data_IF_381691632897
#
_entry.id   IF_381691632897
#
_cell.length_a   1.000
_cell.length_b   1.000
_cell.length_c   1.000
_cell.angle_alpha   90.00
_cell.angle_beta   90.00
_cell.angle_gamma   90.00
#
_symmetry.space_group_name_H-M   'P 1'
#
loop_
_entity.id
_entity.type
_entity.pdbx_description
1 polymer ?
#
# COMPACT_ATOMS: atom_id res chain seq x y z
N UNK A 1 11.16 17.65 -26.51
CA UNK A 1 10.13 18.48 -25.48
C UNK A 1 9.23 17.24 -25.31
N UNK A 2 8.74 16.75 -23.93
CA UNK A 2 7.10 16.35 -24.52
C UNK A 2 5.95 17.05 -24.15
N UNK A 3 4.86 16.73 -25.07
CA UNK A 3 4.06 17.83 -24.67
C UNK A 3 3.22 17.60 -23.19
N UNK A 4 2.31 18.92 -23.05
CA UNK A 4 1.91 19.09 -22.01
C UNK A 4 0.87 18.13 -21.66
N UNK A 5 -0.12 17.67 -22.66
CA UNK A 5 -0.73 16.49 -23.08
C UNK A 5 0.26 14.94 -22.37
N UNK A 6 0.99 14.88 -23.14
CA UNK A 6 1.89 13.27 -22.36
C UNK A 6 2.24 13.66 -21.33
N UNK A 7 2.42 14.57 -20.71
CA UNK A 7 2.48 14.88 -19.26
C UNK A 7 1.25 14.76 -18.20
N UNK A 8 0.38 14.59 -18.67
CA UNK A 8 -0.99 14.54 -18.16
C UNK A 8 -1.62 13.08 -18.62
N UNK A 9 -1.49 12.61 -19.50
CA UNK A 9 -1.72 10.87 -19.76
C UNK A 9 -1.29 9.89 -19.17
N UNK A 10 -2.51 9.16 -19.21
CA UNK A 10 -2.10 7.88 -17.62
C UNK A 10 -1.78 8.47 -16.26
N UNK A 11 -1.60 9.85 -16.37
CA UNK A 11 -1.51 10.20 -14.43
C UNK A 11 -3.24 10.39 -13.93
N UNK A 12 -2.46 10.03 -12.72
CA UNK A 12 -3.89 9.48 -11.31
C UNK A 12 -4.27 11.39 -11.45
N UNK A 13 -5.78 11.62 -11.11
CA UNK A 13 -6.26 13.15 -10.84
C UNK A 13 -5.85 13.24 -9.62
N UNK A 14 -5.82 14.41 -9.33
CA UNK A 14 -4.92 14.85 -8.10
C UNK A 14 -6.56 14.85 -7.11
N UNK A 15 -6.48 14.77 -5.14
CA UNK A 15 -7.20 14.88 -4.82
C UNK A 15 -8.34 16.12 -5.03
N UNK A 16 -7.67 16.64 -5.31
CA UNK A 16 -8.51 18.75 -5.22
C UNK A 16 -9.36 18.13 -6.34
N UNK A 17 -8.85 17.73 -7.95
CA UNK A 17 -9.44 17.14 -8.88
C UNK A 17 -11.03 16.57 -8.24
N UNK A 18 -10.51 15.55 -7.89
CA UNK A 18 -11.69 14.52 -7.16
C UNK A 18 -12.88 15.43 -6.47
N UNK A 19 -12.53 16.07 -5.49
CA UNK A 19 -13.50 17.17 -4.97
C UNK A 19 -13.88 17.39 -5.33
N UNK A 20 -13.54 18.27 -6.57
CA UNK A 20 -14.24 19.60 -7.35
C UNK A 20 -15.41 18.70 -8.15
N UNK A 21 -14.95 17.60 -8.71
CA UNK A 21 -16.01 17.14 -9.66
C UNK A 21 -17.11 16.55 -9.11
N UNK A 22 -16.89 16.03 -7.93
CA UNK A 22 -17.69 15.89 -6.52
C UNK A 22 -18.86 16.84 -6.50
N UNK A 23 -18.33 17.95 -5.53
CA UNK A 23 -18.77 19.04 -5.95
C UNK A 23 -19.77 19.67 -6.44
N UNK A 24 -19.12 19.90 -8.12
CA UNK A 24 -20.06 20.19 -8.98
C UNK A 24 -20.89 19.02 -9.71
N UNK A 25 -21.11 17.58 -9.08
CA UNK A 25 -22.16 17.06 -9.21
C UNK A 25 -22.97 16.80 -8.31
N UNK A 26 -23.22 17.04 -7.15
CA UNK A 26 -24.03 17.17 -5.83
C UNK A 26 -24.22 17.89 -5.53
N UNK A 27 -23.87 19.13 -5.11
CA UNK A 27 -23.88 20.81 -5.22
C UNK A 27 -24.29 21.90 -6.08
N UNK A 28 -23.81 21.46 -7.35
CA UNK A 28 -24.02 22.12 -8.69
C UNK A 28 -24.93 21.62 -9.79
N UNK A 29 -25.29 20.23 -9.69
CA UNK A 29 -26.21 19.28 -10.21
C UNK A 29 -25.62 19.22 -11.96
N UNK A 30 -24.43 19.23 -11.87
CA UNK A 30 -23.39 18.95 -13.39
C UNK A 30 -24.21 17.84 -13.78
N UNK A 31 -24.01 17.68 -14.86
CA UNK A 31 -24.31 16.27 -15.79
C UNK A 31 -23.11 15.62 -15.47
N UNK A 32 -22.76 13.84 -15.28
CA UNK A 32 -21.61 13.64 -15.70
C UNK A 32 -20.95 13.56 -17.08
N UNK A 33 -21.69 13.58 -18.18
CA UNK A 33 -20.48 14.23 -19.28
C UNK A 33 -20.15 15.55 -19.11
N UNK A 34 -20.68 16.58 -18.59
CA UNK A 34 -20.25 18.44 -18.59
C UNK A 34 -18.62 17.71 -17.70
N UNK A 35 -19.13 16.96 -16.14
CA UNK A 35 -17.84 17.06 -15.77
C UNK A 35 -16.45 15.84 -16.28
N UNK A 36 -17.20 15.09 -17.04
CA UNK A 36 -15.90 14.40 -17.83
C UNK A 36 -15.09 15.63 -18.93
N UNK A 37 -15.73 16.45 -19.66
CA UNK A 37 -15.67 17.25 -20.45
C UNK A 37 -14.51 18.30 -19.65
N UNK A 38 -15.00 19.41 -18.67
CA UNK A 38 -14.24 20.06 -17.82
C UNK A 38 -12.88 19.12 -17.27
N UNK A 39 -12.70 17.90 -16.35
CA UNK A 39 -11.69 17.73 -16.20
C UNK A 39 -10.75 17.38 -17.16
N UNK A 40 -11.24 16.73 -18.35
CA UNK A 40 -10.88 16.16 -19.72
C UNK A 40 -10.67 14.47 -18.96
N UNK A 41 -11.23 13.92 -18.23
CA UNK A 41 -11.32 12.70 -18.04
C UNK A 41 -12.97 11.77 -18.62
N UNK A 42 -12.43 10.44 -18.80
CA UNK A 42 -13.28 9.80 -19.14
C UNK A 42 -14.21 9.85 -18.46
N UNK A 43 -15.65 9.31 -19.01
CA UNK A 43 -16.62 9.29 -18.44
C UNK A 43 -16.81 8.39 -17.20
N UNK A 44 -16.60 7.23 -17.60
CA UNK A 44 -16.21 6.09 -16.11
C UNK A 44 -15.22 6.75 -15.38
N UNK A 45 -14.20 7.17 -15.50
CA UNK A 45 -13.49 7.47 -14.19
C UNK A 45 -14.48 8.80 -13.41
N UNK A 46 -15.20 9.38 -14.05
CA UNK A 46 -15.78 10.96 -13.31
C UNK A 46 -17.13 9.63 -12.52
N UNK A 47 -17.89 8.69 -13.20
CA UNK A 47 -19.00 8.04 -12.53
C UNK A 47 -18.21 7.15 -11.49
N UNK A 48 -16.86 6.62 -11.93
CA UNK A 48 -16.04 5.89 -10.34
C UNK A 48 -16.08 6.68 -9.16
N UNK A 49 -15.82 8.11 -9.24
CA UNK A 49 -15.27 8.61 -8.39
C UNK A 49 -17.18 8.63 -7.47
N UNK A 50 -18.11 9.25 -8.60
CA UNK A 50 -19.56 9.64 -7.95
C UNK A 50 -19.92 8.09 -6.98
N UNK A 51 -19.81 7.21 -7.30
CA UNK A 51 -20.27 5.72 -7.62
C UNK A 51 -19.44 5.82 -5.63
N UNK A 52 -18.07 5.25 -6.08
CA UNK A 52 -17.11 5.56 -4.37
C UNK A 52 -17.71 6.72 -3.25
N UNK A 53 -18.10 7.66 -3.96
CA UNK A 53 -18.56 8.46 -2.72
C UNK A 53 -19.99 7.99 -2.10
N UNK A 54 -20.70 8.03 -2.91
CA UNK A 54 -22.53 7.26 -2.72
C UNK A 54 -22.52 6.23 -1.75
N UNK A 55 -21.32 5.29 -2.39
CA UNK A 55 -21.45 3.79 -1.50
C UNK A 55 -20.33 3.54 -0.12
N UNK A 56 -19.31 4.89 -0.45
CA UNK A 56 -18.62 4.36 0.98
C UNK A 56 -18.69 5.71 2.07
N UNK A 57 -19.09 6.93 1.52
CA UNK A 57 -18.76 8.51 1.81
C UNK A 57 -17.45 8.84 1.65
N UNK A 58 -16.41 8.07 0.67
CA UNK A 58 -15.50 8.40 0.22
C UNK A 58 -14.66 8.33 -0.81
N UNK A 59 -14.20 9.17 -1.28
CA UNK A 59 -13.35 9.52 -2.51
C UNK A 59 -11.79 8.89 -2.54
N UNK A 60 -11.37 8.16 -1.28
CA UNK A 60 -10.04 7.83 -1.41
C UNK A 60 -10.29 6.40 -2.08
N UNK A 61 -8.98 6.03 -2.76
CA UNK A 61 -8.35 4.84 -3.78
C UNK A 61 -8.46 3.51 -2.11
N UNK A 62 -9.61 2.25 -2.05
CA UNK A 62 -9.60 1.66 -1.68
C UNK A 62 -7.70 1.30 -1.52
N UNK A 63 -7.50 0.82 -0.63
CA UNK A 63 -5.99 0.29 -0.51
C UNK A 63 -6.04 -1.16 -0.94
N UNK A 64 -5.24 -1.66 -1.76
CA UNK A 64 -4.77 -3.16 -1.99
C UNK A 64 -4.88 -3.47 -0.54
N UNK A 65 -5.37 -4.74 -0.06
CA UNK A 65 -4.91 -5.36 1.03
C UNK A 65 -3.44 -5.89 0.88
N UNK A 66 -2.41 -6.07 1.66
CA UNK A 66 -1.12 -6.54 1.45
C UNK A 66 -1.28 -7.58 1.80
N UNK A 67 -1.65 -8.87 1.03
CA UNK A 67 -1.71 -9.90 1.11
C UNK A 67 -0.44 -11.02 1.22
N UNK A 68 0.73 -10.03 1.09
CA UNK A 68 1.78 -10.92 1.80
C UNK A 68 2.34 -10.21 3.60
N UNK A 69 1.58 -9.98 4.28
CA UNK A 69 2.29 -9.39 5.58
C UNK A 69 2.13 -10.48 6.51
N UNK A 70 2.93 -10.94 6.77
CA UNK A 70 3.23 -11.79 8.47
C UNK A 70 2.18 -11.37 9.15
N UNK A 71 1.31 -12.32 9.81
CA UNK A 71 0.82 -12.31 10.77
C UNK A 71 0.89 -11.67 12.14
N UNK A 72 0.21 -11.40 13.26
CA UNK A 72 1.29 -11.01 14.80
C UNK A 72 2.07 -11.95 15.11
N UNK A 73 1.29 -13.12 15.36
CA UNK A 73 2.11 -14.39 15.65
C UNK A 73 3.10 -14.95 14.78
N UNK A 74 3.44 -14.86 13.81
CA UNK A 74 4.30 -15.29 12.97
C UNK A 74 5.80 -13.97 13.20
N UNK A 75 5.36 -12.86 13.58
CA UNK A 75 6.47 -11.87 13.81
C UNK A 75 6.96 -12.01 15.08
N UNK A 76 5.66 -12.30 16.14
CA UNK A 76 6.20 -12.74 17.34
C UNK A 76 7.07 -13.62 17.80
N UNK A 77 6.80 -15.10 17.05
CA UNK A 77 8.05 -15.92 16.45
C UNK A 77 9.16 -15.61 16.29
N UNK A 78 9.54 -15.10 15.07
CA UNK A 78 10.51 -14.55 14.72
C UNK A 78 11.29 -13.52 15.58
N UNK A 79 10.86 -12.54 16.56
CA UNK A 79 11.53 -12.27 17.62
C UNK A 79 12.03 -12.84 18.28
N UNK A 80 11.00 -14.41 19.01
CA UNK A 80 11.50 -15.16 19.80
C UNK A 80 12.33 -15.97 19.04
N UNK A 81 12.46 -16.80 18.51
CA UNK A 81 13.89 -16.91 17.63
C UNK A 81 14.94 -16.65 17.78
N UNK A 82 14.75 -14.61 17.28
CA UNK A 82 16.36 -14.47 17.52
C UNK A 82 16.72 -13.84 19.22
N UNK A 83 15.76 -13.71 19.55
CA UNK A 83 16.34 -13.78 21.28
C UNK A 83 16.74 -15.06 21.24
N UNK A 84 16.84 -16.29 21.21
CA UNK A 84 16.86 -18.03 21.63
C UNK A 84 18.43 -17.68 21.09
N UNK A 85 18.17 -17.16 19.42
CA UNK A 85 19.56 -17.33 18.52
C UNK A 85 19.77 -16.05 18.33
N UNK A 86 20.77 -15.12 19.45
CA UNK A 86 21.25 -13.69 18.45
C UNK A 86 22.41 -13.90 17.46
N UNK A 87 23.02 -15.18 17.07
CA UNK A 87 23.60 -14.70 15.92
C UNK A 87 22.98 -15.72 14.41
N UNK A 88 21.91 -16.00 14.92
CA UNK A 88 21.11 -16.31 13.50
C UNK A 88 21.51 -15.88 12.16
N UNK A 89 21.79 -16.54 11.14
CA UNK A 89 21.51 -16.01 9.84
C UNK A 89 20.08 -15.67 9.43
N UNK A 90 19.83 -15.17 8.43
CA UNK A 90 18.20 -14.78 7.72
C UNK A 90 17.91 -16.12 6.94
N UNK A 91 18.84 -16.80 6.56
CA UNK A 91 18.52 -18.08 5.78
C UNK A 91 18.16 -18.82 7.16
N UNK A 92 18.71 -19.16 8.15
CA UNK A 92 18.78 -19.69 9.06
C UNK A 92 16.86 -19.62 9.85
N UNK A 93 16.80 -18.48 9.75
CA UNK A 93 15.64 -17.87 10.75
C UNK A 93 14.49 -18.13 9.13
N UNK A 94 14.99 -18.06 7.77
CA UNK A 94 13.90 -18.71 6.64
C UNK A 94 13.34 -20.13 7.23
N UNK A 95 14.86 -20.81 7.35
CA UNK A 95 14.26 -22.48 7.16
C UNK A 95 13.84 -23.00 8.57
N UNK A 96 13.97 -22.05 9.53
CA UNK A 96 13.04 -22.41 10.59
C UNK A 96 11.73 -21.89 10.97
N UNK A 97 11.25 -20.21 10.08
CA UNK A 97 10.38 -20.54 9.77
C UNK A 97 8.98 -20.85 8.89
N UNK A 98 9.60 -21.24 8.10
CA UNK A 98 9.41 -22.56 7.21
C UNK A 98 9.10 -23.43 7.59
N UNK A 99 9.57 -24.25 8.10
CA UNK A 99 9.45 -25.39 8.90
C UNK A 99 8.36 -25.48 10.04
N UNK A 100 8.33 -24.31 10.95
CA UNK A 100 7.17 -23.78 11.81
C UNK A 100 5.53 -23.22 11.21
N UNK A 101 5.74 -23.30 10.37
CA UNK A 101 4.56 -22.07 9.61
C UNK A 101 4.19 -23.11 8.74
N UNK A 102 4.65 -23.91 7.68
CA UNK A 102 4.72 -24.60 6.85
C UNK A 102 4.19 -23.40 5.37
N UNK A 103 5.01 -22.20 5.14
CA UNK A 103 4.85 -20.77 4.84
C UNK A 103 6.32 -20.44 4.50
N UNK A 104 6.27 -20.39 3.24
CA UNK A 104 7.59 -19.71 2.09
C UNK A 104 7.61 -18.36 2.53
N UNK A 105 8.67 -17.76 2.86
CA UNK A 105 9.12 -16.77 2.80
C UNK A 105 10.21 -15.80 2.51
N UNK A 106 10.20 -15.11 2.05
CA UNK A 106 11.54 -14.54 0.97
C UNK A 106 12.72 -13.97 2.58
N UNK A 107 13.91 -14.00 2.33
CA UNK A 107 14.95 -13.20 3.33
C UNK A 107 14.14 -11.73 3.35
N UNK A 108 14.26 -11.09 2.65
CA UNK A 108 13.99 -9.82 2.08
C UNK A 108 12.75 -9.36 3.29
N UNK A 109 11.52 -10.43 3.13
CA UNK A 109 10.39 -10.23 4.43
C UNK A 109 10.64 -10.52 6.27
N UNK A 110 11.82 -11.44 6.20
CA UNK A 110 12.65 -11.75 7.57
C UNK A 110 12.61 -10.28 7.85
N UNK A 111 13.87 -10.07 6.80
CA UNK A 111 14.47 -8.28 7.34
C UNK A 111 13.66 -7.23 7.65
N UNK A 112 12.30 -7.48 6.84
CA UNK A 112 11.62 -6.05 7.14
C UNK A 112 10.64 -6.57 8.40
N UNK A 113 10.41 -7.70 8.98
CA UNK A 113 10.11 -7.48 9.74
C UNK A 113 10.97 -7.11 10.71
N UNK A 114 12.11 -7.72 11.08
CA UNK A 114 12.82 -7.32 12.49
C UNK A 114 13.09 -6.01 12.30
N UNK A 115 13.19 -5.03 10.96
CA UNK A 115 13.21 -3.49 10.49
C UNK A 115 12.17 -2.92 11.78
N UNK A 116 10.84 -3.59 11.54
CA UNK A 116 9.59 -3.14 11.95
C UNK A 116 9.86 -3.21 13.18
N UNK A 117 10.45 -4.22 14.21
CA UNK A 117 10.95 -4.06 15.52
C UNK A 117 11.99 -3.92 16.38
N UNK A 118 12.45 -2.43 15.43
CA UNK A 118 14.08 -1.63 15.67
C UNK A 118 15.08 -2.63 15.80
N UNK A 119 15.19 -3.90 15.30
CA UNK A 119 16.29 -4.84 15.42
C UNK A 119 17.42 -4.15 14.16
N UNK A 120 17.87 -3.12 14.22
CA UNK A 120 18.94 -2.92 13.32
C UNK A 120 20.50 -3.73 13.56
N UNK A 121 20.43 -3.95 12.44
CA UNK A 121 22.37 -4.68 12.16
C UNK A 121 22.98 -3.95 13.36
N UNK A 122 22.81 -3.02 13.99
CA UNK A 122 23.63 -2.02 14.80
C UNK A 122 24.01 -2.42 16.22
N UNK A 123 22.60 -3.09 16.66
CA UNK A 123 22.12 -3.62 17.97
C UNK A 123 22.74 -5.22 17.73
N UNK A 124 22.71 -5.90 16.85
CA UNK A 124 23.50 -6.62 16.40
C UNK A 124 24.88 -7.26 16.23
N UNK A 125 25.66 -5.92 16.02
CA UNK A 125 27.46 -5.86 16.20
C UNK A 125 28.25 -5.50 17.11
N UNK A 126 26.93 -4.72 17.98
CA UNK A 126 27.70 -3.82 18.97
C UNK A 126 27.87 -4.75 20.33
N UNK A 127 27.30 -6.04 19.82
CA UNK A 127 28.01 -6.79 21.03
C UNK A 127 28.83 -8.14 20.52
N UNK A 128 30.05 -7.28 19.86
CA UNK A 128 31.72 -7.32 19.63
C UNK A 128 32.41 -6.82 20.65
#
# INVERSE_FOLDING_TARGET
>A
MASIQQAVNGRHASRNTIMHALYGYFYLGLSKRRLATIYYKHINTSLNWIQRFEVNNDYARRATRRTGQLSAEQREWLLDFYTKHPVAFLDEAKVAFEHQFARFISISTVWRALRQHGLTWKVLSDVR
#
